data_IF_233906858964
#
_entry.id   IF_233906858964
#
_cell.length_a   1.000
_cell.length_b   1.000
_cell.length_c   1.000
_cell.angle_alpha   90.00
_cell.angle_beta   90.00
_cell.angle_gamma   90.00
#
_symmetry.space_group_name_H-M   'P 1'
#
loop_
_entity.id
_entity.type
_entity.pdbx_description
1 polymer ?
#
# COMPACT_ATOMS: atom_id res chain seq x y z
N UNK A 1 12.13 18.08 -18.59
CA UNK A 1 10.68 17.95 -17.92
C UNK A 1 11.12 16.98 -16.56
N UNK A 2 10.52 17.98 -15.16
CA UNK A 2 9.97 17.20 -14.16
C UNK A 2 8.98 16.29 -14.74
N UNK A 3 9.23 14.51 -14.33
CA UNK A 3 8.14 13.43 -14.76
C UNK A 3 6.77 13.79 -14.02
N UNK A 4 5.94 13.24 -14.35
CA UNK A 4 4.61 12.64 -13.92
C UNK A 4 4.76 12.26 -12.80
N UNK A 5 4.47 12.51 -11.07
CA UNK A 5 4.01 11.79 -10.02
C UNK A 5 2.71 11.74 -10.08
N UNK A 6 1.79 10.49 -9.77
CA UNK A 6 0.85 10.40 -9.35
C UNK A 6 0.32 10.33 -7.79
N UNK A 7 -0.30 10.73 -7.54
CA UNK A 7 -0.88 11.16 -5.90
C UNK A 7 -1.37 10.17 -5.53
N UNK A 8 -2.08 9.56 -6.10
CA UNK A 8 -2.98 8.69 -6.41
C UNK A 8 -3.48 7.49 -6.50
N UNK A 9 -2.32 6.57 -6.02
CA UNK A 9 -2.22 5.19 -6.80
C UNK A 9 -2.58 3.53 -6.00
N UNK A 10 -3.53 2.80 -6.48
CA UNK A 10 -3.76 1.83 -5.01
C UNK A 10 -3.23 0.91 -5.31
N UNK A 11 -2.67 -0.14 -4.28
CA UNK A 11 -1.85 -1.42 -4.47
C UNK A 11 -2.30 -2.07 -3.25
N UNK A 12 -2.70 -3.00 -3.20
CA UNK A 12 -3.37 -4.10 -2.01
C UNK A 12 -2.55 -5.22 -2.03
N UNK A 13 -1.98 -5.50 -1.05
CA UNK A 13 -1.43 -7.13 -1.22
C UNK A 13 -1.90 -8.12 -1.39
N UNK A 14 -1.71 -9.03 -1.71
CA UNK A 14 -2.51 -10.64 -2.07
C UNK A 14 -3.05 -10.78 -0.59
N UNK A 15 -2.12 -11.03 0.56
CA UNK A 15 -2.58 -11.22 1.93
C UNK A 15 -4.12 -10.29 2.30
N UNK A 16 -3.93 -8.99 2.19
CA UNK A 16 -5.05 -8.35 2.50
C UNK A 16 -5.91 -8.39 1.32
N UNK A 17 -5.73 -8.84 0.02
CA UNK A 17 -7.26 -8.28 -0.91
C UNK A 17 -7.99 -9.53 -0.78
N UNK A 18 -7.56 -10.85 -0.02
CA UNK A 18 -8.39 -11.83 0.12
C UNK A 18 -9.58 -11.70 1.49
N UNK A 19 -9.18 -11.14 1.68
CA UNK A 19 -9.78 -10.35 2.75
C UNK A 19 -11.10 -9.16 3.02
N UNK A 20 -11.40 -9.27 1.56
CA UNK A 20 -12.43 -7.94 1.20
C UNK A 20 -13.78 -8.75 0.59
N UNK A 21 -14.65 -7.93 0.91
CA UNK A 21 -15.94 -8.78 0.49
C UNK A 21 -15.89 -8.03 -1.37
N UNK A 22 -15.07 -7.13 -2.00
CA UNK A 22 -14.93 -6.98 -3.44
C UNK A 22 -13.44 -7.21 -3.73
N UNK A 23 -12.99 -8.15 -3.73
CA UNK A 23 -11.57 -8.57 -4.12
C UNK A 23 -11.41 -8.56 -5.55
N UNK A 24 -10.63 -6.93 -5.92
CA UNK A 24 -10.43 -6.97 -7.69
C UNK A 24 -8.66 -7.79 -7.61
N UNK A 25 -8.77 -8.85 -8.34
CA UNK A 25 -7.79 -9.13 -8.70
C UNK A 25 -6.64 -7.95 -8.93
N UNK A 26 -6.76 -7.05 -9.48
CA UNK A 26 -5.86 -6.07 -10.30
C UNK A 26 -5.17 -5.28 -9.39
N UNK A 27 -6.28 -5.09 -8.18
CA UNK A 27 -5.37 -4.44 -6.66
C UNK A 27 -4.30 -4.50 -6.51
N UNK A 28 -3.87 -6.19 -7.16
CA UNK A 28 -2.52 -6.60 -5.99
C UNK A 28 -1.15 -6.89 -7.40
N UNK A 29 -2.12 -6.52 -8.66
CA UNK A 29 -0.49 -6.28 -9.65
C UNK A 29 -0.34 -5.05 -10.24
N UNK A 30 1.02 -5.47 -9.54
CA UNK A 30 1.92 -4.18 -9.57
C UNK A 30 2.87 -4.46 -10.61
N UNK A 31 2.77 -5.31 -11.62
CA UNK A 31 3.44 -5.42 -12.76
C UNK A 31 2.27 -4.76 -14.32
N UNK A 32 1.27 -4.86 -13.96
CA UNK A 32 0.13 -4.07 -15.09
C UNK A 32 0.21 -2.65 -14.26
N UNK A 33 0.78 -2.39 -13.38
CA UNK A 33 0.54 -1.10 -12.86
C UNK A 33 2.30 0.12 -13.30
N UNK A 34 2.82 -0.54 -13.51
CA UNK A 34 3.97 -0.47 -14.24
C UNK A 34 4.14 -0.59 -15.11
N UNK A 35 3.16 -1.44 -16.21
CA UNK A 35 2.96 -0.95 -17.84
C UNK A 35 1.81 0.25 -17.87
N UNK A 36 1.25 0.13 -17.12
CA UNK A 36 0.43 1.29 -17.31
C UNK A 36 1.36 2.41 -16.95
N UNK A 37 2.03 3.02 -16.12
CA UNK A 37 2.48 3.84 -15.53
C UNK A 37 3.78 4.36 -16.78
N UNK A 38 4.26 3.37 -17.58
CA UNK A 38 5.22 3.55 -18.42
C UNK A 38 4.03 3.97 -20.08
N UNK A 39 3.12 3.39 -19.81
CA UNK A 39 2.35 3.86 -21.53
C UNK A 39 1.96 5.08 -21.07
N UNK A 40 1.94 5.66 -20.01
CA UNK A 40 1.12 6.90 -19.77
C UNK A 40 2.31 8.21 -19.53
N UNK A 41 3.30 7.72 -19.44
CA UNK A 41 5.27 8.67 -19.00
C UNK A 41 4.70 9.23 -17.74
N UNK A 42 3.99 7.76 -16.73
CA UNK A 42 4.16 8.44 -15.26
C UNK A 42 5.43 7.75 -14.48
N UNK A 43 6.06 8.60 -13.85
CA UNK A 43 7.89 8.79 -13.56
C UNK A 43 7.73 8.02 -12.27
N UNK A 44 6.75 8.54 -11.26
CA UNK A 44 6.20 7.90 -9.99
C UNK A 44 5.19 7.52 -9.30
N UNK A 45 4.28 7.16 -8.79
CA UNK A 45 3.84 6.75 -7.96
C UNK A 45 3.24 6.45 -6.30
N UNK A 46 2.57 7.24 -5.54
CA UNK A 46 2.29 7.19 -4.35
C UNK A 46 1.18 6.18 -4.43
N UNK A 47 1.77 4.75 -3.38
CA UNK A 47 0.95 3.45 -3.54
C UNK A 47 0.20 3.91 -1.95
N UNK A 48 -1.29 3.99 -1.70
CA UNK A 48 -1.95 3.99 -0.92
C UNK A 48 -2.95 2.70 -0.92
N UNK A 49 -3.40 2.37 0.51
CA UNK A 49 -4.39 1.52 0.36
C UNK A 49 -5.64 1.84 0.53
N UNK A 50 -6.62 0.89 -0.52
CA UNK A 50 -7.70 1.45 -1.05
C UNK A 50 -9.10 0.81 0.18
N UNK A 51 -9.39 2.18 0.29
CA UNK A 51 -10.72 2.22 1.40
C UNK A 51 -11.76 0.59 0.68
N UNK A 52 -11.27 -0.47 2.14
CA UNK A 52 -12.00 -1.84 2.07
C UNK A 52 -12.07 -2.29 3.71
N UNK A 53 -13.19 -3.29 3.43
CA UNK A 53 -13.04 -4.11 4.89
C UNK A 53 -12.74 -5.28 5.16
N UNK A 54 -11.64 -5.10 4.40
CA UNK A 54 -10.72 -6.20 5.21
C UNK A 54 -10.13 -6.22 6.83
N UNK A 55 -10.21 -5.27 7.55
CA UNK A 55 -9.98 -4.77 8.79
C UNK A 55 -10.89 -5.85 9.61
N UNK A 56 -12.57 -6.11 8.68
CA UNK A 56 -13.42 -6.62 9.41
C UNK A 56 -13.23 -8.38 9.54
N UNK A 57 -12.22 -9.35 8.88
CA UNK A 57 -12.19 -10.27 8.24
C UNK A 57 -10.98 -10.55 9.03
N UNK A 58 -10.05 -9.40 8.86
CA UNK A 58 -8.42 -9.56 9.57
C UNK A 58 -8.56 -9.80 11.14
N UNK A 59 -9.84 -9.07 11.30
CA UNK A 59 -9.54 -9.14 13.16
C UNK A 59 -9.15 -7.44 13.84
N UNK A 60 -9.17 -6.75 13.24
CA UNK A 60 -8.70 -5.25 13.25
C UNK A 60 -7.48 -4.56 12.26
N UNK A 61 -7.75 -3.10 12.36
CA UNK A 61 -6.61 -2.09 11.55
C UNK A 61 -5.01 -2.70 11.76
N UNK A 62 -4.92 -3.01 13.05
CA UNK A 62 -3.65 -3.32 13.73
C UNK A 62 -3.19 -5.03 12.99
N UNK A 63 -3.99 -5.73 12.89
CA UNK A 63 -3.58 -7.10 11.83
C UNK A 63 -3.23 -6.47 10.08
N UNK A 64 -4.40 -5.77 9.56
CA UNK A 64 -4.27 -4.96 8.30
C UNK A 64 -2.40 -3.98 8.16
N UNK A 65 -2.40 -3.66 9.51
CA UNK A 65 -1.15 -2.61 9.26
C UNK A 65 0.10 -3.47 9.24
N UNK A 66 0.13 -4.26 10.02
CA UNK A 66 1.05 -5.53 10.12
C UNK A 66 1.42 -6.01 8.86
N UNK A 67 0.24 -6.77 7.90
CA UNK A 67 0.22 -7.43 6.56
C UNK A 67 0.37 -6.08 5.78
N UNK A 68 0.39 -4.89 5.83
CA UNK A 68 0.33 -4.48 4.60
C UNK A 68 1.22 -3.66 4.15
N UNK A 69 2.23 -3.06 5.68
CA UNK A 69 3.12 -1.87 6.05
C UNK A 69 4.69 -2.12 5.11
N UNK A 70 4.80 -3.43 5.78
CA UNK A 70 5.72 -4.46 5.12
C UNK A 70 5.99 -4.71 4.08
N UNK A 71 4.66 -5.29 3.63
CA UNK A 71 4.89 -5.50 1.93
C UNK A 71 4.89 -4.16 0.92
N UNK A 72 4.35 -3.34 1.34
CA UNK A 72 4.41 -1.58 0.62
C UNK A 72 5.80 -1.19 0.66
N UNK A 73 6.90 -1.54 1.81
CA UNK A 73 8.36 -1.08 2.21
C UNK A 73 8.77 -2.30 1.39
N UNK A 74 8.61 -3.32 0.89
CA UNK A 74 8.97 -4.51 0.32
C UNK A 74 9.43 -4.15 -1.35
N UNK A 75 8.05 -3.89 -1.82
CA UNK A 75 7.60 -3.16 -3.04
C UNK A 75 8.46 -2.12 -3.65
N UNK A 76 8.13 -1.36 -2.64
CA UNK A 76 8.83 0.18 -2.96
C UNK A 76 10.69 0.09 -2.86
N UNK A 77 11.41 -0.89 -1.89
CA UNK A 77 12.65 -1.22 -2.03
C UNK A 77 12.88 -1.97 -3.52
N UNK A 78 11.36 -3.11 -3.97
CA UNK A 78 12.01 -3.74 -5.16
C UNK A 78 11.84 -2.79 -6.26
N UNK A 79 11.74 -1.18 -6.45
CA UNK A 79 11.09 -0.59 -7.32
C UNK A 79 11.11 1.12 -7.13
N UNK A 80 12.21 1.26 -6.38
CA UNK A 80 12.93 2.35 -5.24
C UNK A 80 12.44 3.81 -6.56
N UNK A 81 13.16 3.53 -7.76
CA UNK A 81 13.04 4.28 -8.74
C UNK A 81 11.43 4.71 -9.61
N UNK A 82 10.65 3.60 -9.14
CA UNK A 82 9.27 4.12 -9.73
C UNK A 82 7.56 4.24 -8.31
N UNK A 83 8.47 4.11 -7.16
CA UNK A 83 7.11 3.97 -6.21
C UNK A 83 7.28 5.02 -5.02
N UNK A 84 6.45 5.63 -4.45
CA UNK A 84 6.70 5.77 -2.75
C UNK A 84 5.59 5.32 -2.08
N UNK A 85 5.98 4.67 -1.18
CA UNK A 85 5.17 3.91 -0.13
C UNK A 85 4.17 4.78 0.81
N UNK A 86 3.05 4.74 1.15
CA UNK A 86 2.39 5.09 2.24
C UNK A 86 2.01 4.39 2.69
N UNK A 87 2.29 4.09 4.33
CA UNK A 87 2.11 3.35 5.77
C UNK A 87 0.76 3.26 6.18
N UNK A 88 -0.02 2.52 6.54
CA UNK A 88 -1.58 2.73 7.31
C UNK A 88 -1.34 2.36 9.06
N UNK A 89 -2.23 3.47 9.48
CA UNK A 89 -2.00 3.35 10.81
C UNK A 89 -3.15 2.39 11.36
N UNK A 90 -3.38 1.38 12.84
CA UNK A 90 -4.48 0.97 13.49
C UNK A 90 -5.10 2.10 14.06
N UNK A 91 -5.89 3.11 13.26
CA UNK A 91 -7.33 3.77 13.97
C UNK A 91 -7.95 3.61 14.70
N UNK A 92 -8.54 2.40 15.05
CA UNK A 92 -9.29 1.20 15.79
C UNK A 92 -8.37 1.42 17.53
N UNK A 93 -6.91 1.33 17.48
CA UNK A 93 -6.26 1.50 18.75
C UNK A 93 -5.74 2.59 18.72
N UNK A 94 -5.54 3.81 19.31
CA UNK A 94 -5.04 4.71 19.45
C UNK A 94 -3.66 4.88 20.26
N UNK A 95 -3.77 3.81 20.97
CA UNK A 95 -2.37 3.41 21.71
C UNK A 95 -1.66 2.79 20.84
N UNK A 96 -1.74 2.33 20.26
CA UNK A 96 -0.77 1.70 18.70
C UNK A 96 -0.46 2.30 17.88
N UNK A 97 -1.20 3.86 17.84
CA UNK A 97 -1.17 4.49 16.10
C UNK A 97 0.47 5.23 16.38
N UNK A 98 1.36 5.65 17.50
CA UNK A 98 2.37 6.28 17.41
C UNK A 98 3.44 4.36 17.53
N UNK A 99 3.20 3.81 17.89
CA UNK A 99 4.37 2.50 17.96
C UNK A 99 4.37 2.02 16.19
N UNK A 100 3.11 2.33 15.65
CA UNK A 100 3.02 1.88 14.10
C UNK A 100 3.67 2.80 13.24
N UNK A 101 4.03 3.99 13.58
CA UNK A 101 4.23 5.46 13.15
C UNK A 101 5.60 5.31 13.11
N UNK A 102 6.37 4.59 14.46
CA UNK A 102 7.75 4.41 14.53
C UNK A 102 8.30 3.15 13.99
N UNK A 103 7.22 2.04 13.63
CA UNK A 103 8.03 0.82 12.34
C UNK A 103 7.85 1.29 11.54
N UNK A 104 6.82 2.40 10.90
CA UNK A 104 6.81 3.11 9.74
C UNK A 104 8.23 3.23 9.11
N UNK A 105 8.65 4.20 9.83
CA UNK A 105 9.78 4.99 9.54
C UNK A 105 11.03 4.00 9.55
N UNK A 106 11.05 2.99 10.44
CA UNK A 106 12.25 1.81 9.92
C UNK A 106 12.08 1.03 8.98
N UNK A 107 10.54 0.93 8.30
CA UNK A 107 10.54 0.43 7.21
C UNK A 107 11.33 0.92 5.72
N UNK A 108 11.47 2.07 5.98
CA UNK A 108 11.87 2.89 4.89
C UNK A 108 10.80 3.36 3.65
#
# INVERSE_FOLDING_TARGET
MAGIIDAHSHFMPPEVAQNTQFFKAGWSDIDRQLALMDENNIEKALLLYPTSDAHLNMGGWGKVSQAYNPAIAKLVHQHSGRFIGAGILPVDNPDKILNELDRIKDLG
#
